data_IF_333940956303
#
_entry.id   IF_333940956303
#
_cell.length_a   1.000
_cell.length_b   1.000
_cell.length_c   1.000
_cell.angle_alpha   90.00
_cell.angle_beta   90.00
_cell.angle_gamma   90.00
#
_symmetry.space_group_name_H-M   'P 1'
#
loop_
_entity.id
_entity.type
_entity.pdbx_description
1 polymer ?
#
# COMPACT_ATOMS: atom_id res chain seq x y z
N UNK A 1 3.02 -12.97 25.48
CA UNK A 1 3.55 -13.11 24.07
C UNK A 1 2.11 -13.28 23.28
N UNK A 2 1.50 -12.16 22.14
CA UNK A 2 0.65 -11.66 21.34
C UNK A 2 0.83 -12.64 20.33
N UNK A 3 -0.47 -12.89 19.44
CA UNK A 3 -0.19 -12.84 18.17
C UNK A 3 0.88 -11.95 17.48
N UNK A 4 2.00 -12.63 16.31
CA UNK A 4 2.35 -11.46 15.44
C UNK A 4 1.23 -11.55 14.17
N UNK A 5 1.00 -9.95 13.66
CA UNK A 5 0.14 -10.11 12.24
C UNK A 5 0.36 -10.66 11.68
N UNK A 6 0.53 -11.56 10.80
CA UNK A 6 0.83 -12.29 9.87
C UNK A 6 0.02 -11.79 8.71
N UNK A 7 0.98 -10.58 8.51
CA UNK A 7 1.05 -10.47 6.74
C UNK A 7 2.05 -10.93 6.27
N UNK A 8 2.17 -11.29 4.83
CA UNK A 8 2.97 -11.80 4.72
C UNK A 8 4.20 -10.98 4.26
N UNK A 9 5.44 -11.31 4.77
CA UNK A 9 6.88 -10.22 4.14
C UNK A 9 7.16 -10.18 2.55
N UNK A 10 6.63 -9.25 2.02
CA UNK A 10 6.93 -9.14 1.13
C UNK A 10 8.29 -8.79 0.56
N UNK A 11 9.09 -9.48 1.47
CA UNK A 11 10.57 -9.26 1.43
C UNK A 11 11.00 -10.78 1.48
N UNK A 12 10.23 -12.04 1.46
CA UNK A 12 10.93 -13.84 1.35
C UNK A 12 10.04 -14.52 1.17
N UNK A 13 9.93 -14.65 -0.88
CA UNK A 13 9.25 -15.55 -0.99
C UNK A 13 9.97 -17.28 -1.91
N UNK A 14 9.96 -17.85 -0.93
CA UNK A 14 10.65 -19.78 -1.59
C UNK A 14 9.39 -20.09 -1.47
N UNK A 15 8.33 -19.78 -2.56
CA UNK A 15 7.29 -20.86 -2.66
C UNK A 15 7.50 -21.20 -4.47
N UNK A 16 7.23 -22.11 -4.59
CA UNK A 16 7.17 -22.84 -6.08
C UNK A 16 6.03 -21.54 -7.18
N UNK A 17 7.39 -21.03 -7.79
CA UNK A 17 5.98 -19.79 -8.84
C UNK A 17 6.51 -20.49 -10.36
N UNK A 18 5.31 -20.92 -10.89
CA UNK A 18 5.02 -20.80 -12.31
C UNK A 18 4.04 -19.70 -13.04
N UNK A 19 5.51 -18.91 -13.40
CA UNK A 19 5.66 -18.10 -14.21
C UNK A 19 3.99 -17.02 -13.74
N UNK A 20 4.68 -15.91 -13.59
CA UNK A 20 3.95 -14.32 -13.21
C UNK A 20 4.69 -13.81 -12.37
N UNK A 21 5.92 -13.43 -11.68
CA UNK A 21 6.48 -12.78 -11.23
C UNK A 21 6.76 -11.44 -11.57
N UNK A 22 5.90 -10.83 -12.21
CA UNK A 22 5.93 -9.12 -12.17
C UNK A 22 5.74 -7.88 -11.65
N UNK A 23 6.86 -7.77 -11.10
CA UNK A 23 7.30 -6.42 -10.57
C UNK A 23 6.78 -5.28 -11.44
N UNK A 24 5.70 -5.41 -12.32
CA UNK A 24 5.13 -4.15 -13.04
C UNK A 24 5.67 -2.47 -12.81
N UNK A 25 6.67 -2.77 -13.53
CA UNK A 25 7.03 -1.02 -13.49
C UNK A 25 5.96 -0.02 -13.69
N UNK A 26 6.01 1.23 -12.62
CA UNK A 26 5.26 2.45 -13.48
C UNK A 26 4.92 2.36 -14.43
N UNK A 27 6.44 2.28 -15.39
CA UNK A 27 6.25 3.30 -16.86
C UNK A 27 5.39 2.26 -17.64
N UNK A 28 5.56 0.58 -17.14
CA UNK A 28 4.92 -0.29 -17.82
C UNK A 28 3.01 -0.30 -17.68
N UNK A 29 3.00 -0.32 -16.58
CA UNK A 29 1.59 0.20 -15.92
C UNK A 29 0.97 0.44 -16.47
N UNK A 30 1.40 2.27 -17.31
CA UNK A 30 0.82 3.21 -18.07
C UNK A 30 0.54 3.38 -19.42
N UNK A 31 0.95 1.81 -19.81
CA UNK A 31 1.15 1.91 -21.37
C UNK A 31 -0.39 1.73 -21.15
N UNK A 32 -1.09 2.33 -22.60
CA UNK A 32 -1.99 1.80 -23.28
C UNK A 32 -2.02 0.53 -23.70
N UNK A 33 -1.24 -0.32 -23.87
CA UNK A 33 -1.55 -1.19 -24.89
C UNK A 33 -0.95 -2.33 -23.82
N UNK A 34 -0.79 -2.22 -22.61
CA UNK A 34 -0.02 -3.32 -21.95
C UNK A 34 -1.34 -3.97 -21.11
N UNK A 35 -2.57 -3.91 -21.71
CA UNK A 35 -4.13 -4.74 -20.97
C UNK A 35 -3.58 -6.00 -20.18
N UNK A 36 -3.28 -6.88 -20.56
CA UNK A 36 -3.06 -8.04 -20.34
C UNK A 36 -1.89 -8.16 -18.25
N UNK A 37 -0.80 -7.67 -18.53
CA UNK A 37 -0.06 -7.39 -17.56
C UNK A 37 -1.26 -6.54 -16.52
N UNK A 38 -1.84 -5.91 -16.92
CA UNK A 38 -2.90 -5.00 -15.81
C UNK A 38 -3.67 -6.70 -15.14
N UNK A 39 -4.20 -6.66 -15.74
CA UNK A 39 -5.13 -7.77 -15.73
C UNK A 39 -4.29 -8.73 -14.51
N UNK A 40 -3.06 -9.29 -15.03
CA UNK A 40 -1.93 -10.04 -14.09
C UNK A 40 -1.59 -9.18 -12.83
N UNK A 41 -1.35 -7.87 -12.47
CA UNK A 41 -0.64 -7.07 -12.11
C UNK A 41 -2.45 -6.82 -10.95
N UNK A 42 -3.76 -6.65 -11.13
CA UNK A 42 -4.71 -6.51 -10.77
C UNK A 42 -5.07 -8.05 -9.64
N UNK A 43 -4.85 -9.55 -10.51
CA UNK A 43 -5.31 -10.55 -10.20
C UNK A 43 -4.37 -10.87 -9.01
N UNK A 44 -2.92 -10.77 -9.07
CA UNK A 44 -2.02 -11.01 -7.71
C UNK A 44 -2.52 -9.91 -6.71
N UNK A 45 -2.84 -8.86 -7.05
CA UNK A 45 -3.04 -8.23 -6.03
C UNK A 45 -4.49 -8.57 -5.50
N UNK A 46 -5.14 -8.77 -6.12
CA UNK A 46 -6.99 -9.91 -5.59
C UNK A 46 -6.12 -10.69 -4.90
N UNK A 47 -5.79 -11.60 -5.02
CA UNK A 47 -5.03 -12.81 -4.40
C UNK A 47 -4.99 -12.43 -2.75
N UNK A 48 -3.90 -11.38 -2.82
CA UNK A 48 -3.35 -10.94 -1.64
C UNK A 48 -4.22 -9.74 -0.69
N UNK A 49 -5.70 -9.66 -0.96
CA UNK A 49 -6.69 -8.26 -1.06
C UNK A 49 -7.16 -8.95 0.28
N UNK A 50 -7.52 -10.02 0.47
CA UNK A 50 -8.13 -10.94 1.86
C UNK A 50 -7.38 -10.87 2.98
N UNK A 51 -6.23 -11.20 2.82
CA UNK A 51 -5.41 -11.17 4.03
C UNK A 51 -4.68 -9.83 4.25
N UNK A 52 -5.13 -8.59 3.56
CA UNK A 52 -5.00 -7.15 3.86
C UNK A 52 -6.25 -6.22 4.66
N UNK A 53 -7.16 -6.89 3.96
CA UNK A 53 -8.03 -5.96 4.22
C UNK A 53 -8.76 -6.50 5.79
N UNK A 54 -8.47 -8.29 6.16
CA UNK A 54 -8.65 -8.85 7.53
C UNK A 54 -7.39 -8.40 8.59
N UNK A 55 -6.19 -7.93 8.17
CA UNK A 55 -5.52 -7.97 8.90
C UNK A 55 -5.26 -6.58 10.24
N UNK A 56 -5.20 -7.16 11.22
CA UNK A 56 -5.14 -6.34 12.47
C UNK A 56 -4.08 -6.26 12.84
N UNK A 57 -4.28 -5.09 14.04
CA UNK A 57 -3.25 -4.48 14.39
C UNK A 57 -2.20 -5.12 15.71
N UNK A 58 -1.14 -5.66 15.84
CA UNK A 58 -0.63 -6.34 16.34
C UNK A 58 -0.26 -5.14 17.88
N UNK A 59 0.09 -5.71 19.07
CA UNK A 59 0.00 -5.15 20.18
C UNK A 59 2.06 -4.36 20.21
N UNK A 60 2.92 -4.09 18.85
CA UNK A 60 3.78 -3.29 18.64
C UNK A 60 3.42 -1.72 18.25
N UNK A 61 2.31 -2.28 17.24
CA UNK A 61 1.68 -0.82 17.06
C UNK A 61 0.87 0.24 18.05
N UNK A 62 0.31 -0.77 18.53
CA UNK A 62 -0.92 -0.11 20.19
C UNK A 62 0.43 0.07 21.07
N UNK A 63 1.82 -0.40 20.98
CA UNK A 63 2.57 0.28 22.17
C UNK A 63 2.73 1.41 21.06
N UNK A 64 2.93 1.53 19.68
CA UNK A 64 3.62 2.71 19.42
C UNK A 64 2.55 3.76 19.43
N UNK A 65 1.17 3.82 19.65
CA UNK A 65 0.35 4.48 19.72
C UNK A 65 -0.14 5.25 20.91
N UNK A 66 0.60 3.82 22.11
CA UNK A 66 0.46 4.85 23.48
C UNK A 66 1.65 5.58 23.86
N UNK A 67 2.99 4.91 22.98
CA UNK A 67 4.53 6.43 23.06
C UNK A 67 4.04 7.73 22.22
N UNK A 68 2.88 7.47 21.21
CA UNK A 68 2.71 9.12 20.60
C UNK A 68 1.62 9.82 21.62
N UNK A 69 0.53 9.07 22.21
CA UNK A 69 -0.16 10.14 23.36
C UNK A 69 0.55 10.48 24.58
N UNK A 70 1.58 9.60 24.68
CA UNK A 70 2.71 10.23 25.72
C UNK A 70 3.30 11.88 25.80
N UNK A 71 3.56 11.32 24.30
CA UNK A 71 4.43 12.78 23.54
C UNK A 71 6.07 12.45 23.44
N UNK A 72 6.09 10.95 23.44
CA UNK A 72 7.75 10.02 23.48
C UNK A 72 7.78 9.38 21.96
N UNK A 73 6.83 10.06 20.89
CA UNK A 73 7.28 9.86 19.55
C UNK A 73 7.09 10.80 18.45
N UNK A 74 7.82 11.55 18.08
CA UNK A 74 7.92 12.83 17.07
C UNK A 74 7.38 12.22 15.62
N UNK A 75 7.83 11.09 15.40
CA UNK A 75 7.31 10.00 14.32
C UNK A 75 7.49 8.94 13.75
N UNK A 76 6.58 7.99 13.50
CA UNK A 76 6.37 6.84 13.16
C UNK A 76 6.79 6.73 11.37
N UNK A 77 8.04 6.21 11.30
CA UNK A 77 8.21 6.57 9.46
C UNK A 77 8.31 4.70 8.71
N UNK A 78 6.88 4.47 8.05
CA UNK A 78 7.39 3.10 8.23
C UNK A 78 7.81 2.46 6.12
N UNK A 79 8.13 1.23 6.00
CA UNK A 79 8.08 0.96 4.75
C UNK A 79 7.24 0.23 4.30
N UNK A 80 6.41 -0.55 5.12
CA UNK A 80 5.14 -1.16 5.36
C UNK A 80 3.56 -0.52 4.33
N UNK A 81 3.68 -1.43 4.08
CA UNK A 81 2.01 -0.76 2.94
C UNK A 81 0.81 -1.08 3.94
N UNK A 82 1.19 -2.06 4.80
CA UNK A 82 0.03 -2.88 4.84
C UNK A 82 -1.52 -1.94 5.72
N UNK A 83 -0.79 -0.48 6.03
CA UNK A 83 -1.83 -0.02 6.58
C UNK A 83 -2.18 -0.06 8.13
N UNK A 84 -1.50 -0.63 8.37
CA UNK A 84 -1.97 -1.49 10.23
C UNK A 84 -1.16 -0.13 11.15
N UNK A 85 -0.02 0.76 10.90
CA UNK A 85 -0.19 1.66 11.69
C UNK A 85 -1.14 3.30 12.07
N UNK A 86 -1.63 2.92 10.80
CA UNK A 86 -2.90 4.02 10.71
C UNK A 86 -4.42 3.51 11.68
N UNK A 87 -4.28 2.15 11.06
CA UNK A 87 -5.51 1.38 11.75
C UNK A 87 -5.45 1.17 13.74
N UNK A 88 -4.15 1.29 13.85
CA UNK A 88 -3.86 1.25 14.92
C UNK A 88 -4.29 2.68 15.81
N UNK A 89 -4.23 3.64 15.28
CA UNK A 89 -4.68 4.77 15.56
C UNK A 89 -3.27 6.00 15.57
N UNK A 90 -2.42 5.34 15.19
CA UNK A 90 -1.26 6.56 14.94
C UNK A 90 -1.45 7.54 14.32
N UNK A 91 -1.54 8.73 14.60
CA UNK A 91 -2.19 10.19 13.84
C UNK A 91 -1.31 10.16 12.80
N UNK A 92 -2.16 10.79 11.92
CA UNK A 92 -1.59 11.53 9.94
C UNK A 92 -0.64 11.82 10.35
N UNK A 93 -0.94 12.81 11.52
CA UNK A 93 0.26 14.24 11.52
C UNK A 93 2.14 13.19 11.83
N UNK A 94 2.15 12.20 12.54
CA UNK A 94 2.70 11.30 13.17
C UNK A 94 3.35 10.51 12.02
N UNK A 95 2.58 9.86 11.29
CA UNK A 95 2.41 8.77 10.46
C UNK A 95 3.40 9.32 8.98
N UNK A 96 4.19 8.44 8.73
CA UNK A 96 4.89 8.77 7.00
C UNK A 96 5.11 7.35 6.51
N UNK A 97 3.99 7.20 5.55
CA UNK A 97 4.18 5.75 4.61
C UNK A 97 4.59 5.49 3.92
N UNK A 98 6.18 5.69 3.65
CA UNK A 98 7.13 5.97 2.36
C UNK A 98 6.66 5.35 1.36
N UNK A 99 6.35 3.96 1.26
CA UNK A 99 5.99 3.11 -0.25
C UNK A 99 4.63 3.52 -0.35
N UNK A 100 3.56 4.31 0.28
CA UNK A 100 2.38 4.28 0.27
C UNK A 100 1.26 2.97 1.05
N UNK A 101 0.15 2.82 0.65
CA UNK A 101 -0.38 2.07 1.36
C UNK A 101 -1.28 1.08 0.42
N UNK A 102 -1.97 0.06 0.97
CA UNK A 102 -2.63 -0.64 0.19
C UNK A 102 -3.96 -0.27 0.79
N UNK A 103 -4.34 0.23 1.65
CA UNK A 103 -5.80 0.62 2.01
C UNK A 103 -6.54 1.59 1.31
N UNK A 104 -5.66 2.20 0.17
CA UNK A 104 -6.65 3.04 -0.67
C UNK A 104 -6.07 2.25 -1.88
N UNK A 105 -6.92 2.87 -3.35
CA UNK A 105 -6.63 3.20 -4.33
C UNK A 105 -6.20 4.21 -4.99
N UNK A 106 -5.65 4.54 -5.96
CA UNK A 106 -5.20 5.94 -6.44
C UNK A 106 -5.40 5.69 -7.47
N UNK A 107 -6.18 6.83 -8.40
CA UNK A 107 -5.66 7.10 -9.98
C UNK A 107 -4.13 7.82 -9.94
N UNK A 108 -3.61 7.28 -11.24
CA UNK A 108 -2.28 7.77 -12.10
C UNK A 108 -2.40 9.16 -12.75
N UNK A 109 -3.66 9.28 -12.73
CA UNK A 109 -3.85 10.64 -13.82
C UNK A 109 -4.27 11.61 -12.78
N UNK A 110 -4.97 11.42 -11.84
CA UNK A 110 -5.78 12.81 -11.10
C UNK A 110 -5.32 12.45 -10.03
N UNK A 111 -4.78 11.66 -8.93
CA UNK A 111 -4.44 10.90 -7.80
C UNK A 111 -5.46 11.29 -7.05
N UNK A 112 -6.68 10.79 -7.52
CA UNK A 112 -8.05 10.59 -6.95
C UNK A 112 -8.01 9.55 -5.83
N UNK A 113 -8.41 9.05 -4.63
CA UNK A 113 -7.94 8.21 -3.94
C UNK A 113 -9.50 7.26 -3.36
N UNK A 114 -9.52 6.40 -3.22
CA UNK A 114 -10.91 5.77 -3.08
C UNK A 114 -10.79 4.22 -2.46
N UNK A 115 -12.02 3.71 -2.01
CA UNK A 115 -12.02 2.35 -1.02
C UNK A 115 -11.04 1.38 -2.09
N UNK A 116 -10.59 0.24 -1.26
CA UNK A 116 -10.07 -0.83 -2.87
C UNK A 116 -11.44 -1.62 -2.57
N UNK A 117 -12.01 -1.76 -1.83
CA UNK A 117 -13.10 -3.23 -1.81
C UNK A 117 -14.11 -2.78 -3.26
N UNK A 118 -14.67 -2.07 -3.54
CA UNK A 118 -15.35 -1.65 -4.93
C UNK A 118 -14.61 -2.25 -6.11
N UNK A 119 -13.50 -1.70 -6.08
CA UNK A 119 -12.27 -1.87 -7.22
C UNK A 119 -11.95 -3.64 -7.25
N UNK A 120 -11.81 -4.11 -6.46
CA UNK A 120 -11.17 -5.64 -6.52
C UNK A 120 -12.60 -6.36 -6.55
N UNK A 121 -13.84 -5.62 -5.95
CA UNK A 121 -15.64 -6.16 -6.77
C UNK A 121 -15.31 -6.45 -7.72
N UNK A 122 -15.51 -4.97 -8.42
CA UNK A 122 -15.87 -4.67 -10.06
C UNK A 122 -14.40 -6.10 -11.16
N UNK A 123 -12.95 -5.97 -10.66
CA UNK A 123 -12.29 -6.16 -10.98
C UNK A 123 -12.58 -7.72 -11.27
N UNK A 124 -12.92 -8.83 -10.24
CA UNK A 124 -13.11 -9.97 -9.49
C UNK A 124 -14.50 -10.52 -10.38
N UNK A 125 -15.53 -9.69 -10.71
CA UNK A 125 -16.56 -9.89 -12.05
C UNK A 125 -16.53 -9.65 -12.93
N UNK A 126 -15.45 -8.76 -13.22
CA UNK A 126 -15.46 -8.21 -14.84
C UNK A 126 -13.98 -8.96 -15.54
N UNK A 127 -13.29 -9.55 -15.12
CA UNK A 127 -11.79 -9.72 -15.45
C UNK A 127 -10.73 -8.17 -16.57
N UNK A 128 -11.84 -7.36 -16.23
CA UNK A 128 -11.57 -5.86 -16.45
C UNK A 128 -10.47 -5.12 -15.32
N UNK A 129 -9.39 -4.32 -15.62
CA UNK A 129 -8.56 -3.41 -14.47
C UNK A 129 -9.84 -2.28 -14.62
N UNK A 130 -10.13 -1.66 -13.44
CA UNK A 130 -11.26 -0.71 -13.17
C UNK A 130 -10.44 0.57 -13.81
N UNK A 131 -10.86 1.36 -14.00
CA UNK A 131 -10.53 2.86 -14.72
C UNK A 131 -11.18 3.93 -13.36
N UNK A 132 -10.72 5.11 -13.33
CA UNK A 132 -10.94 6.54 -12.64
C UNK A 132 -12.21 6.82 -13.53
N UNK A 133 -12.88 7.35 -12.75
CA UNK A 133 -14.24 8.13 -13.44
C UNK A 133 -13.43 9.73 -14.08
N UNK A 134 -12.20 9.82 -14.53
CA UNK A 134 -11.03 10.74 -15.27
C UNK A 134 -10.72 9.58 -16.78
N UNK A 135 -11.21 8.15 -16.43
CA UNK A 135 -10.30 7.47 -17.42
C UNK A 135 -9.09 7.23 -17.32
N UNK A 136 -8.58 7.48 -15.64
CA UNK A 136 -7.12 7.11 -15.30
C UNK A 136 -6.91 5.96 -15.28
N UNK A 137 -5.76 5.31 -14.86
CA UNK A 137 -5.68 4.13 -14.56
C UNK A 137 -5.78 3.75 -13.17
N UNK A 138 -6.22 3.06 -12.54
CA UNK A 138 -6.40 3.04 -10.94
C UNK A 138 -5.25 1.69 -10.65
N UNK A 139 -4.91 1.88 -9.67
CA UNK A 139 -4.07 0.69 -8.88
C UNK A 139 -3.91 1.02 -7.45
N UNK A 140 -3.39 -0.19 -6.15
CA UNK A 140 -3.55 0.13 -5.11
C UNK A 140 -2.53 1.43 -4.84
N UNK A 141 -2.78 2.71 -4.12
CA UNK A 141 -1.86 3.79 -3.72
C UNK A 141 -0.54 3.06 -3.10
N UNK A 142 0.21 2.37 -3.44
CA UNK A 142 1.81 1.56 -2.82
C UNK A 142 2.48 2.52 -3.96
N UNK A 143 3.65 3.05 -4.09
CA UNK A 143 4.94 3.28 -4.55
C UNK A 143 5.25 2.09 -5.54
N UNK A 144 5.18 1.72 -6.45
CA UNK A 144 5.59 1.07 -7.63
C UNK A 144 7.33 1.21 -8.10
N UNK A 145 7.68 -0.10 -8.36
CA UNK A 145 9.07 -0.06 -9.10
C UNK A 145 9.50 0.96 -10.15
N UNK A 146 9.95 1.71 -10.13
CA UNK A 146 10.63 2.72 -10.53
C UNK A 146 9.55 4.19 -10.91
N UNK A 147 9.04 4.05 -9.85
CA UNK A 147 8.64 4.99 -9.46
C UNK A 147 9.19 6.05 -8.35
N UNK A 148 8.76 7.56 -8.24
CA UNK A 148 9.24 8.05 -7.35
C UNK A 148 9.02 8.02 -5.87
N UNK A 149 9.19 7.91 -4.76
CA UNK A 149 8.83 8.25 -3.23
C UNK A 149 8.01 9.83 -3.39
N UNK A 150 7.05 9.75 -2.86
CA UNK A 150 6.63 11.51 -2.83
C UNK A 150 7.11 12.26 -2.12
N UNK A 151 7.51 13.36 -2.56
CA UNK A 151 9.13 14.32 -2.06
C UNK A 151 8.41 14.85 -0.95
N UNK A 152 6.87 15.19 -0.43
CA UNK A 152 6.88 15.73 0.84
C UNK A 152 6.89 14.51 1.95
N UNK A 153 6.36 13.97 1.80
CA UNK A 153 6.51 11.78 2.75
C UNK A 153 7.94 12.11 2.68
N UNK A 154 9.09 12.17 1.95
CA UNK A 154 10.26 12.27 1.96
C UNK A 154 10.99 13.56 3.07
N UNK A 155 10.29 14.56 2.59
CA UNK A 155 10.94 15.79 3.88
C UNK A 155 10.43 15.72 5.22
N UNK A 156 8.99 14.70 5.15
CA UNK A 156 8.64 14.59 6.80
C UNK A 156 9.60 13.79 6.96
N UNK A 157 10.01 12.74 6.63
CA UNK A 157 10.90 11.23 7.08
C UNK A 157 11.78 12.33 7.46
N UNK A 158 12.60 12.94 6.53
CA UNK A 158 13.68 13.87 7.53
C UNK A 158 13.92 14.62 8.06
N UNK A 159 12.51 15.48 8.25
CA UNK A 159 12.75 16.66 9.19
C UNK A 159 12.17 15.69 10.77
N UNK A 160 11.34 14.25 11.11
CA UNK A 160 11.18 13.62 11.92
C UNK A 160 12.65 13.01 12.60
N UNK A 161 13.69 12.82 11.72
CA UNK A 161 14.52 12.25 11.93
C UNK A 161 15.77 13.28 12.12
N UNK A 162 15.54 14.68 12.29
CA UNK A 162 16.43 15.97 12.39
C UNK A 162 16.21 16.53 13.91
N UNK A 163 14.84 15.97 14.46
CA UNK A 163 14.72 16.67 15.18
C UNK A 163 14.77 15.65 16.66
N UNK A 164 15.20 14.55 16.66
CA UNK A 164 14.95 14.08 17.69
C UNK A 164 15.99 13.29 18.28
#
# INVERSE_FOLDING_TARGET
RGPRSRIAHDASQTGNFTTGNLRLRISQFLETRIVPERIEHWDYKLEAWESFRNAQPNDVHRAIVRLEEAGKVEMVVTQNIDGLHSLAGTSAARLVELHGTNSLIECQSCRRRSDPEPQFEFFRAKLTPPLCECGGFLKPATISFGQSLEPDELERARHGARES
#
